data_IF_704255616638
#
_entry.id   IF_704255616638
#
_cell.length_a   1.000
_cell.length_b   1.000
_cell.length_c   1.000
_cell.angle_alpha   90.00
_cell.angle_beta   90.00
_cell.angle_gamma   90.00
#
_symmetry.space_group_name_H-M   'P 1'
#
loop_
_entity.id
_entity.type
_entity.pdbx_description
1 polymer ?
#
# COMPACT_ATOMS: atom_id res chain seq x y z
N UNK A 1 11.96 -56.53 -71.04
CA UNK A 1 12.74 -55.20 -71.42
C UNK A 1 13.47 -54.90 -69.95
N UNK A 2 14.63 -54.39 -70.09
CA UNK A 2 15.76 -54.33 -69.21
C UNK A 2 15.53 -53.99 -68.30
N UNK A 3 15.85 -54.30 -67.17
CA UNK A 3 16.78 -53.77 -65.56
C UNK A 3 17.86 -55.02 -64.71
N UNK A 4 19.11 -54.94 -65.14
CA UNK A 4 19.55 -55.52 -64.10
C UNK A 4 21.01 -54.36 -64.05
N UNK A 5 21.98 -54.09 -63.17
CA UNK A 5 22.09 -54.36 -62.23
C UNK A 5 23.02 -53.89 -61.48
N UNK A 6 22.99 -54.19 -60.06
CA UNK A 6 23.97 -53.44 -58.61
C UNK A 6 25.36 -53.77 -58.82
N UNK A 7 26.24 -53.71 -57.82
CA UNK A 7 27.17 -52.81 -57.33
C UNK A 7 28.75 -52.51 -57.59
N UNK A 8 29.70 -51.58 -57.16
CA UNK A 8 31.31 -51.62 -57.18
C UNK A 8 31.73 -50.44 -56.55
N UNK A 9 31.99 -50.12 -55.52
CA UNK A 9 33.07 -50.48 -54.61
C UNK A 9 34.59 -49.59 -54.71
N UNK A 10 34.94 -49.72 -53.59
CA UNK A 10 36.67 -49.50 -53.55
C UNK A 10 37.01 -47.64 -53.62
N UNK A 11 37.86 -46.98 -52.58
CA UNK A 11 38.68 -47.25 -51.78
C UNK A 11 40.20 -46.36 -52.57
N UNK A 12 40.56 -45.32 -51.91
CA UNK A 12 41.71 -45.22 -51.96
C UNK A 12 41.82 -43.95 -51.04
N UNK A 13 42.40 -43.80 -49.45
CA UNK A 13 43.69 -43.72 -49.24
C UNK A 13 43.97 -42.23 -48.82
N UNK A 14 44.93 -41.99 -47.92
CA UNK A 14 45.76 -41.95 -46.92
C UNK A 14 45.19 -41.08 -45.62
N UNK A 15 45.79 -42.02 -44.44
CA UNK A 15 46.81 -41.56 -43.59
C UNK A 15 46.50 -40.03 -42.76
N UNK A 16 46.41 -40.34 -41.79
CA UNK A 16 46.85 -39.74 -40.16
C UNK A 16 46.73 -39.15 -39.44
N UNK A 17 46.76 -39.73 -37.85
CA UNK A 17 47.02 -39.85 -36.89
C UNK A 17 45.64 -39.09 -36.05
N UNK A 18 45.59 -39.30 -34.66
CA UNK A 18 44.49 -38.94 -33.35
C UNK A 18 45.10 -37.78 -32.48
N UNK A 19 44.90 -37.27 -31.29
CA UNK A 19 43.40 -37.92 -31.07
C UNK A 19 42.17 -36.63 -30.22
N UNK A 20 41.33 -36.76 -29.77
CA UNK A 20 40.88 -35.71 -28.46
C UNK A 20 39.63 -34.68 -29.28
N UNK A 21 38.25 -35.21 -28.32
CA UNK A 21 37.47 -34.44 -27.72
C UNK A 21 36.58 -33.36 -28.37
N UNK A 22 35.21 -33.92 -28.72
CA UNK A 22 34.08 -33.13 -28.81
C UNK A 22 32.69 -34.00 -28.49
N UNK A 23 32.32 -33.48 -27.65
CA UNK A 23 30.47 -33.99 -27.44
C UNK A 23 29.41 -33.85 -28.37
N UNK A 24 28.71 -34.48 -29.03
CA UNK A 24 27.66 -33.61 -29.00
C UNK A 24 26.57 -34.62 -28.92
N UNK A 25 24.82 -33.77 -27.87
CA UNK A 25 23.71 -34.01 -27.77
C UNK A 25 23.84 -35.33 -27.50
N UNK A 26 22.76 -35.79 -26.73
CA UNK A 26 21.15 -35.48 -26.26
C UNK A 26 20.87 -34.79 -25.38
N UNK A 27 19.62 -34.14 -25.46
CA UNK A 27 18.92 -33.69 -23.81
C UNK A 27 18.13 -33.92 -22.65
N UNK A 28 18.13 -33.31 -21.74
CA UNK A 28 16.79 -32.90 -21.66
C UNK A 28 16.34 -30.86 -20.95
N UNK A 29 15.98 -30.47 -21.93
CA UNK A 29 14.54 -29.80 -21.67
C UNK A 29 14.90 -28.51 -20.60
N UNK A 30 14.99 -27.29 -21.38
CA UNK A 30 14.45 -25.71 -21.29
C UNK A 30 13.79 -25.81 -20.02
N UNK A 31 13.86 -25.28 -18.69
CA UNK A 31 13.36 -24.39 -18.09
C UNK A 31 14.04 -23.24 -17.31
N UNK A 32 14.94 -22.47 -18.10
CA UNK A 32 15.14 -21.18 -17.69
C UNK A 32 15.83 -20.12 -18.14
N UNK A 33 15.10 -19.63 -19.37
CA UNK A 33 15.60 -18.51 -20.06
C UNK A 33 14.67 -17.55 -20.98
N UNK A 34 13.64 -17.31 -19.90
CA UNK A 34 12.78 -16.28 -20.67
C UNK A 34 12.52 -15.25 -19.58
N UNK A 35 13.09 -15.05 -19.09
CA UNK A 35 12.59 -14.29 -17.62
C UNK A 35 13.91 -12.92 -17.56
N UNK A 36 15.00 -13.17 -18.48
CA UNK A 36 16.33 -12.32 -17.82
C UNK A 36 16.56 -11.48 -18.79
N UNK A 37 15.74 -11.67 -20.37
CA UNK A 37 16.13 -10.65 -21.59
C UNK A 37 15.34 -9.14 -21.96
N UNK A 38 14.50 -9.05 -21.07
CA UNK A 38 13.29 -7.89 -21.60
C UNK A 38 13.22 -6.78 -20.63
N UNK A 39 13.98 -6.40 -19.84
CA UNK A 39 13.89 -4.99 -18.91
C UNK A 39 15.18 -4.53 -19.34
N UNK A 40 15.53 -3.89 -20.68
CA UNK A 40 16.21 -2.88 -20.81
C UNK A 40 15.22 -1.78 -21.14
N UNK A 41 15.37 -1.00 -20.39
CA UNK A 41 15.33 0.23 -20.93
C UNK A 41 16.50 1.25 -21.28
N UNK A 42 16.09 1.48 -22.62
CA UNK A 42 17.34 2.17 -23.47
C UNK A 42 17.04 3.77 -22.85
N UNK A 43 17.41 4.14 -21.65
CA UNK A 43 18.12 5.28 -21.33
C UNK A 43 19.60 4.89 -21.20
N UNK A 44 20.20 5.64 -22.41
CA UNK A 44 21.84 5.81 -22.38
C UNK A 44 22.01 6.34 -20.95
N UNK A 45 23.09 5.73 -19.87
CA UNK A 45 23.10 6.66 -18.92
C UNK A 45 24.22 6.91 -19.17
N UNK A 46 24.15 8.14 -18.91
CA UNK A 46 25.45 9.01 -19.09
C UNK A 46 25.80 8.83 -17.56
N UNK A 47 27.13 8.11 -17.25
CA UNK A 47 28.08 7.64 -16.40
C UNK A 47 28.26 8.50 -15.43
N UNK A 48 28.50 9.99 -16.14
CA UNK A 48 28.81 11.27 -15.30
C UNK A 48 27.87 11.88 -14.43
N UNK A 49 26.39 11.26 -14.02
CA UNK A 49 25.18 11.89 -14.03
C UNK A 49 24.45 11.07 -12.72
N UNK A 50 24.66 10.05 -12.58
CA UNK A 50 23.73 8.84 -11.55
C UNK A 50 24.50 8.94 -10.21
N UNK A 51 23.68 8.89 -9.07
CA UNK A 51 25.05 9.15 -7.58
C UNK A 51 24.86 7.66 -7.12
N UNK A 52 24.84 7.20 -8.02
CA UNK A 52 24.40 5.27 -7.54
C UNK A 52 25.61 4.58 -8.95
N UNK A 53 26.02 3.18 -8.12
CA UNK A 53 26.63 2.28 -9.31
C UNK A 53 25.91 1.34 -10.15
N UNK A 54 26.40 0.91 -11.04
CA UNK A 54 25.49 -0.29 -11.70
C UNK A 54 24.94 -1.33 -11.01
N UNK A 55 25.93 -1.94 -10.46
CA UNK A 55 25.26 -2.86 -9.34
C UNK A 55 24.45 -3.03 -8.01
N UNK A 56 24.44 -1.34 -7.61
CA UNK A 56 23.54 -1.06 -6.37
C UNK A 56 21.69 -0.88 -7.66
N UNK A 57 21.78 -0.25 -8.60
CA UNK A 57 20.34 -0.04 -9.69
C UNK A 57 20.39 -1.44 -10.01
N UNK A 58 21.48 -3.01 -10.42
CA UNK A 58 20.73 -3.92 -10.67
C UNK A 58 20.30 -4.61 -9.63
N UNK A 59 20.81 -4.47 -8.62
CA UNK A 59 20.22 -5.03 -7.22
C UNK A 59 18.83 -4.37 -6.94
N UNK A 60 18.71 -3.46 -7.04
CA UNK A 60 17.23 -2.29 -7.13
C UNK A 60 16.23 -3.09 -8.07
N UNK A 61 16.72 -3.18 -8.78
CA UNK A 61 15.97 -3.93 -10.05
C UNK A 61 15.57 -5.32 -9.77
N UNK A 62 16.17 -6.36 -9.07
CA UNK A 62 16.05 -7.32 -8.66
C UNK A 62 15.45 -7.57 -7.65
N UNK A 63 15.57 -6.69 -6.17
CA UNK A 63 14.74 -6.26 -5.32
C UNK A 63 13.29 -5.67 -5.72
N UNK A 64 12.95 -4.75 -6.93
CA UNK A 64 12.05 -4.90 -7.23
C UNK A 64 11.16 -5.89 -8.30
N UNK A 65 11.43 -6.60 -8.34
CA UNK A 65 10.90 -8.10 -9.33
C UNK A 65 10.49 -8.88 -8.07
N UNK A 66 11.67 -9.35 -7.53
CA UNK A 66 11.32 -10.19 -6.15
C UNK A 66 9.71 -9.69 -5.31
N UNK A 67 9.61 -8.29 -5.27
CA UNK A 67 8.33 -7.18 -4.48
C UNK A 67 7.58 -7.56 -5.37
N UNK A 68 7.23 -8.15 -6.45
CA UNK A 68 5.56 -8.09 -6.90
C UNK A 68 4.59 -8.67 -6.39
N UNK A 69 5.68 -10.02 -5.97
CA UNK A 69 4.08 -10.50 -5.10
C UNK A 69 3.45 -11.51 -6.38
N UNK A 70 2.74 -12.31 -6.11
CA UNK A 70 1.83 -13.40 -6.85
C UNK A 70 0.82 -13.08 -7.62
N UNK A 71 0.26 -11.97 -7.26
CA UNK A 71 -0.76 -11.23 -7.87
C UNK A 71 -0.19 -10.24 -9.31
N UNK A 72 0.80 -8.95 -8.85
CA UNK A 72 1.22 -8.06 -10.02
C UNK A 72 2.05 -9.12 -10.83
N UNK A 73 2.73 -9.95 -10.62
CA UNK A 73 3.57 -10.67 -11.22
C UNK A 73 3.10 -11.68 -12.70
N UNK A 74 1.85 -12.29 -12.13
CA UNK A 74 0.95 -12.70 -13.42
C UNK A 74 -0.19 -11.73 -14.22
N UNK A 75 0.51 -10.65 -13.90
CA UNK A 75 -0.63 -9.29 -14.96
C UNK A 75 0.60 -9.41 -15.94
N UNK A 76 -0.62 -9.15 -17.64
CA UNK A 76 0.01 -8.42 -18.38
C UNK A 76 1.21 -7.59 -18.50
N UNK A 77 2.62 -7.97 -18.86
CA UNK A 77 3.72 -7.21 -18.91
C UNK A 77 3.94 -5.50 -18.71
N UNK A 78 2.76 -5.35 -19.40
CA UNK A 78 2.10 -3.36 -20.24
C UNK A 78 1.51 -3.25 -18.87
N UNK A 79 0.74 -3.81 -17.99
CA UNK A 79 -0.53 -3.56 -16.87
C UNK A 79 0.59 -3.39 -15.83
N UNK A 80 1.73 -4.25 -15.62
CA UNK A 80 2.64 -4.22 -14.28
C UNK A 80 3.11 -2.66 -13.68
N UNK A 81 3.70 -2.28 -14.78
CA UNK A 81 3.51 -0.59 -14.15
C UNK A 81 3.04 0.44 -13.63
N UNK A 82 1.57 -0.25 -14.44
CA UNK A 82 0.13 0.48 -13.55
C UNK A 82 -0.31 0.31 -11.75
N UNK A 83 0.01 -1.11 -11.92
CA UNK A 83 -0.61 -1.88 -10.41
C UNK A 83 1.13 -1.85 -9.75
N UNK A 84 1.74 -1.42 -10.43
CA UNK A 84 2.75 -1.23 -9.51
C UNK A 84 2.63 0.42 -8.66
N UNK A 85 2.61 1.29 -9.78
CA UNK A 85 1.84 2.59 -9.47
C UNK A 85 0.58 2.35 -8.55
N UNK A 86 -0.31 1.65 -8.39
CA UNK A 86 -1.21 1.66 -7.62
C UNK A 86 -0.91 1.13 -6.20
N UNK A 87 0.32 0.55 -6.48
CA UNK A 87 0.76 -0.22 -5.05
C UNK A 87 0.35 -1.42 -4.71
N UNK A 88 -0.46 -2.02 -5.91
CA UNK A 88 -0.91 -3.27 -5.66
C UNK A 88 -0.23 -4.62 -5.13
N UNK A 89 0.75 -4.43 -4.99
CA UNK A 89 2.25 -5.23 -4.63
C UNK A 89 2.00 -5.58 -3.42
N UNK A 90 2.02 -3.91 -2.86
CA UNK A 90 2.04 -4.01 -1.37
C UNK A 90 1.24 -3.20 -0.67
N UNK A 91 -0.11 -3.95 -0.60
CA UNK A 91 -1.89 -3.55 -0.44
C UNK A 91 -1.71 -2.78 1.20
N UNK A 92 -0.63 -2.12 1.83
CA UNK A 92 -0.41 -1.81 2.78
C UNK A 92 -1.48 -0.99 3.12
N UNK A 93 -1.10 0.15 2.46
CA UNK A 93 -2.12 1.62 2.20
C UNK A 93 -3.04 1.37 2.06
N UNK A 94 -3.57 0.46 1.05
CA UNK A 94 -4.80 0.29 0.82
C UNK A 94 -6.14 -0.31 2.34
N UNK A 95 -5.13 -1.07 2.99
CA UNK A 95 -5.61 -1.95 3.88
C UNK A 95 -6.14 -0.84 5.27
N UNK A 96 -4.76 0.23 5.71
CA UNK A 96 -4.78 0.86 6.15
C UNK A 96 -5.91 2.48 5.93
N UNK A 97 -5.61 2.47 5.17
CA UNK A 97 -6.71 3.70 4.49
C UNK A 97 -8.57 3.21 4.70
N UNK A 98 -8.73 1.88 3.86
CA UNK A 98 -9.67 1.08 4.63
C UNK A 98 -10.37 0.61 5.82
N UNK A 99 -9.47 0.36 7.00
CA UNK A 99 -9.92 -0.26 8.28
C UNK A 99 -10.80 0.97 9.29
N UNK A 100 -10.05 2.34 9.29
CA UNK A 100 -11.06 3.41 9.73
C UNK A 100 -12.30 3.34 8.86
N UNK A 101 -12.63 3.08 7.77
CA UNK A 101 -14.33 3.31 6.95
C UNK A 101 -15.05 1.96 7.26
N UNK A 102 -14.44 0.43 7.81
CA UNK A 102 -15.28 -0.53 8.15
C UNK A 102 -15.53 -0.39 9.40
N UNK A 103 -14.72 0.16 10.58
CA UNK A 103 -15.16 0.82 11.57
C UNK A 103 -16.49 1.98 12.01
N UNK A 104 -16.53 2.49 11.10
CA UNK A 104 -17.73 3.35 10.89
C UNK A 104 -18.69 2.99 10.17
N UNK A 105 -18.61 1.97 9.40
CA UNK A 105 -19.63 1.34 8.60
C UNK A 105 -20.27 0.98 9.85
N UNK A 106 -19.75 -0.07 10.73
CA UNK A 106 -20.20 -1.33 11.70
C UNK A 106 -21.30 -0.58 12.47
N UNK A 107 -19.63 0.52 13.12
CA UNK A 107 -20.59 1.45 14.13
C UNK A 107 -22.04 2.03 13.54
N UNK A 108 -22.16 2.71 13.10
CA UNK A 108 -23.59 3.50 11.65
C UNK A 108 -24.04 2.25 11.79
N UNK A 109 -23.68 0.91 10.96
CA UNK A 109 -24.80 -0.07 11.26
C UNK A 109 -25.47 -0.97 12.18
N UNK A 110 -25.03 -0.67 13.36
CA UNK A 110 -25.42 -1.28 14.89
C UNK A 110 -26.40 0.45 14.71
N UNK A 111 -26.08 0.99 14.95
CA UNK A 111 -27.25 2.38 14.79
C UNK A 111 -28.07 2.59 14.17
N UNK A 112 -28.27 2.19 12.99
CA UNK A 112 -29.13 2.29 12.00
C UNK A 112 -30.20 0.62 11.96
N UNK A 113 -29.48 -0.23 12.55
CA UNK A 113 -30.09 -1.59 12.79
C UNK A 113 -30.26 -2.35 11.00
N UNK A 114 -29.19 -1.68 10.08
CA UNK A 114 -29.03 -2.08 8.97
C UNK A 114 -28.76 -3.81 8.99
N UNK A 115 -29.05 -3.99 8.07
CA UNK A 115 -29.55 -5.38 7.62
C UNK A 115 -28.46 -5.81 6.73
N UNK A 116 -27.83 -6.95 6.80
CA UNK A 116 -26.45 -8.00 6.45
C UNK A 116 -25.71 -7.58 5.21
N UNK A 117 -27.01 -7.91 4.22
CA UNK A 117 -26.36 -7.61 3.48
C UNK A 117 -26.16 -5.95 2.73
N UNK A 118 -26.84 -5.23 3.15
CA UNK A 118 -26.54 -3.56 3.39
C UNK A 118 -24.80 -3.20 3.78
N UNK A 119 -24.75 -4.01 4.73
CA UNK A 119 -23.46 -3.49 5.55
C UNK A 119 -22.36 -4.56 4.66
N UNK A 120 -22.68 -5.66 4.40
CA UNK A 120 -21.43 -6.20 3.74
C UNK A 120 -20.97 -5.30 2.12
N UNK A 121 -22.41 -5.43 1.79
CA UNK A 121 -22.55 -4.18 0.35
C UNK A 121 -21.49 -3.21 0.57
N UNK A 122 -21.92 -2.85 1.60
CA UNK A 122 -21.21 -1.08 2.05
C UNK A 122 -19.78 -1.16 2.01
N UNK A 123 -19.12 -2.21 3.27
CA UNK A 123 -17.70 -2.54 3.58
C UNK A 123 -17.12 -2.78 1.88
N UNK A 124 -17.79 -3.78 1.30
CA UNK A 124 -17.49 -4.13 -0.42
C UNK A 124 -17.31 -2.51 -1.35
N UNK A 125 -18.09 -1.62 -1.20
CA UNK A 125 -18.14 -0.32 -1.31
C UNK A 125 -16.76 0.05 -1.09
N UNK A 126 -16.63 0.36 -0.24
CA UNK A 126 -15.40 1.43 0.30
C UNK A 126 -13.92 0.63 0.36
N UNK A 127 -14.41 -0.96 0.33
CA UNK A 127 -13.17 -1.45 0.08
C UNK A 127 -12.33 -1.26 -1.39
N UNK A 128 -13.20 -1.53 -2.39
CA UNK A 128 -13.04 -1.18 -3.95
C UNK A 128 -12.51 0.37 -3.83
N UNK A 129 -13.39 1.08 -3.40
CA UNK A 129 -12.81 2.66 -3.17
C UNK A 129 -11.83 3.28 -2.53
N UNK A 130 -11.01 2.13 -1.43
CA UNK A 130 -10.22 1.86 -0.79
C UNK A 130 -8.49 1.71 -2.53
N UNK A 131 -9.32 0.86 -2.69
CA UNK A 131 -7.99 -0.12 -3.78
C UNK A 131 -8.14 1.48 -4.84
N UNK A 132 -8.82 1.57 -4.67
CA UNK A 132 -9.10 2.76 -6.30
C UNK A 132 -8.09 4.04 -5.77
N UNK A 133 -8.74 4.61 -4.94
CA UNK A 133 -8.25 5.74 -3.84
C UNK A 133 -6.74 6.11 -3.65
N UNK A 134 -6.39 5.29 -2.97
CA UNK A 134 -5.07 4.75 -2.35
C UNK A 134 -4.30 4.34 -3.72
N UNK A 135 -4.77 3.98 -5.36
CA UNK A 135 -3.56 4.37 -6.35
C UNK A 135 -3.54 4.88 -6.29
N UNK A 136 -4.68 6.05 -6.73
CA UNK A 136 -4.52 7.57 -6.73
C UNK A 136 -3.58 8.77 -6.31
N UNK A 137 -3.78 8.52 -4.67
CA UNK A 137 -3.20 8.91 -3.94
C UNK A 137 -1.71 8.39 -3.96
N UNK A 138 -1.32 7.32 -4.56
CA UNK A 138 -0.36 7.04 -4.86
C UNK A 138 0.45 7.54 -6.35
N UNK A 139 -0.40 7.63 -7.18
CA UNK A 139 -0.16 8.21 -8.90
C UNK A 139 0.27 9.62 -8.45
N UNK A 140 -0.87 10.36 -7.47
CA UNK A 140 0.18 12.10 -7.60
C UNK A 140 0.93 11.72 -6.62
N UNK A 141 1.24 11.43 -6.09
CA UNK A 141 2.95 11.38 -5.17
C UNK A 141 3.87 11.10 -5.83
N UNK A 142 3.90 9.78 -6.84
CA UNK A 142 4.63 9.38 -7.29
C UNK A 142 5.67 10.74 -8.62
N UNK A 143 3.97 11.13 -9.01
CA UNK A 143 3.86 12.07 -10.39
C UNK A 143 4.83 13.84 -9.64
N UNK A 144 4.65 14.01 -8.61
CA UNK A 144 5.48 15.24 -7.87
C UNK A 144 6.75 14.90 -7.07
N UNK A 145 6.82 13.64 -6.72
CA UNK A 145 8.21 12.96 -6.30
C UNK A 145 9.38 12.82 -7.62
N UNK A 146 8.53 12.15 -8.71
CA UNK A 146 9.47 11.76 -10.00
C UNK A 146 11.34 12.53 -9.77
N UNK A 147 11.53 13.82 -9.42
CA UNK A 147 12.62 14.37 -9.31
C UNK A 147 13.57 14.22 -8.26
N UNK A 148 12.93 13.51 -7.15
CA UNK A 148 13.25 13.10 -6.12
C UNK A 148 13.84 11.62 -5.75
N UNK A 149 12.14 11.03 -6.48
CA UNK A 149 12.60 9.45 -6.44
C UNK A 149 13.87 8.51 -7.34
N UNK A 150 14.52 9.80 -8.65
CA UNK A 150 15.45 9.49 -9.23
C UNK A 150 16.92 9.48 -8.53
N UNK A 151 16.87 9.95 -7.21
CA UNK A 151 18.23 10.30 -6.24
C UNK A 151 18.01 9.09 -4.96
N UNK A 152 16.78 8.28 -5.03
CA UNK A 152 17.12 7.37 -4.20
C UNK A 152 17.47 6.04 -4.26
N UNK A 153 17.64 5.28 -4.14
CA UNK A 153 17.93 3.70 -4.38
C UNK A 153 17.12 3.13 -4.24
N UNK A 154 15.92 3.30 -3.38
CA UNK A 154 14.81 2.21 -3.14
C UNK A 154 13.47 2.71 -4.08
N UNK A 155 13.56 4.04 -4.54
CA UNK A 155 12.81 4.61 -5.43
C UNK A 155 12.95 5.10 -6.67
N UNK A 156 14.02 4.45 -7.02
CA UNK A 156 14.58 4.73 -8.76
C UNK A 156 13.74 4.01 -9.37
N UNK A 157 13.32 2.67 -8.87
CA UNK A 157 12.89 1.65 -9.93
C UNK A 157 10.98 1.58 -9.47
N UNK A 158 10.72 3.19 -9.21
CA UNK A 158 9.24 3.38 -9.04
C UNK A 158 8.93 3.39 -10.92
N UNK A 159 7.55 3.37 -11.40
CA UNK A 159 7.17 3.18 -12.53
C UNK A 159 7.55 4.60 -13.28
N UNK A 160 7.42 5.76 -12.80
CA UNK A 160 7.67 7.30 -13.24
C UNK A 160 9.07 7.64 -13.03
N UNK A 161 9.82 7.29 -12.28
CA UNK A 161 10.77 7.92 -12.01
C UNK A 161 12.12 6.84 -12.85
N UNK A 162 12.04 5.30 -13.43
CA UNK A 162 12.63 4.59 -14.06
C UNK A 162 12.20 4.66 -15.71
N UNK A 163 11.22 5.98 -15.92
CA UNK A 163 10.74 5.97 -17.48
C UNK A 163 9.22 5.19 -17.89
N UNK A 164 9.38 3.87 -17.41
CA UNK A 164 8.43 2.69 -17.74
C UNK A 164 7.31 3.32 -17.98
N UNK A 165 7.06 4.61 -16.84
CA UNK A 165 5.37 5.26 -17.44
C UNK A 165 5.35 6.53 -17.62
N UNK A 166 5.48 7.41 -18.79
CA UNK A 166 5.75 8.61 -18.45
C UNK A 166 4.88 9.62 -18.26
N UNK A 167 5.21 11.25 -17.81
CA UNK A 167 4.27 12.15 -16.77
C UNK A 167 2.61 12.14 -17.24
N UNK A 168 3.03 11.83 -19.10
CA UNK A 168 1.55 12.27 -19.58
C UNK A 168 0.81 10.82 -19.36
N UNK A 169 1.36 9.94 -19.35
CA UNK A 169 0.33 8.32 -19.01
C UNK A 169 -0.13 8.27 -17.54
N UNK A 170 0.89 8.71 -17.00
CA UNK A 170 0.36 8.81 -15.39
C UNK A 170 -0.75 9.95 -14.68
N UNK A 171 -0.88 10.87 -15.34
CA UNK A 171 -1.96 12.15 -15.33
C UNK A 171 -3.04 11.15 -15.93
N UNK A 172 -3.03 10.66 -17.35
CA UNK A 172 -4.28 9.60 -17.73
C UNK A 172 -4.83 8.86 -16.89
N UNK A 173 -3.83 7.97 -16.60
CA UNK A 173 -4.24 6.89 -15.70
C UNK A 173 -4.98 7.46 -13.95
N UNK A 174 -4.45 8.72 -13.61
CA UNK A 174 -4.66 9.60 -12.32
C UNK A 174 -6.01 10.03 -12.45
N UNK A 175 -6.71 10.60 -14.01
CA UNK A 175 -7.78 10.92 -14.49
C UNK A 175 -8.99 9.90 -14.46
N UNK A 176 -8.56 8.31 -14.89
CA UNK A 176 -9.37 6.95 -15.04
C UNK A 176 -9.28 6.81 -13.47
N UNK A 177 -8.58 6.89 -12.46
CA UNK A 177 -8.78 6.24 -11.24
C UNK A 177 -9.93 7.12 -10.38
N UNK A 178 -9.75 8.87 -10.88
CA UNK A 178 -10.44 9.77 -10.05
C UNK A 178 -12.16 9.19 -10.65
N UNK A 179 -12.09 9.06 -11.73
CA UNK A 179 -13.30 8.93 -12.44
C UNK A 179 -14.15 7.58 -11.69
N UNK A 180 -13.05 6.86 -11.92
CA UNK A 180 -13.70 5.71 -11.10
C UNK A 180 -14.33 5.70 -9.61
N UNK A 181 -13.53 6.78 -8.73
CA UNK A 181 -13.36 7.22 -7.65
C UNK A 181 -14.61 7.69 -7.32
N UNK A 182 -14.93 8.62 -8.42
CA UNK A 182 -16.61 9.63 -8.63
C UNK A 182 -17.74 8.47 -9.05
N UNK A 183 -17.56 7.55 -9.77
CA UNK A 183 -18.37 6.71 -10.32
C UNK A 183 -18.84 5.73 -8.92
N UNK A 184 -17.49 5.39 -8.12
CA UNK A 184 -18.03 5.10 -6.75
C UNK A 184 -18.83 5.73 -5.60
N UNK A 185 -18.42 7.57 -5.51
CA UNK A 185 -19.13 8.45 -4.63
C UNK A 185 -20.27 8.35 -5.23
N UNK A 186 -20.50 8.44 -6.32
CA UNK A 186 -22.12 8.32 -6.91
C UNK A 186 -22.93 7.18 -6.55
N UNK A 187 -22.63 6.31 -6.46
CA UNK A 187 -23.29 5.65 -5.26
C UNK A 187 -24.06 5.59 -4.04
N UNK A 188 -23.31 6.23 -3.34
CA UNK A 188 -23.02 6.58 -1.72
C UNK A 188 -24.21 8.31 -1.77
N UNK A 189 -25.13 8.37 -0.78
CA UNK A 189 -25.69 9.30 0.22
C UNK A 189 -25.20 10.91 -0.35
N UNK A 190 -25.56 11.65 -0.77
CA UNK A 190 -25.07 13.34 -0.69
C UNK A 190 -24.12 13.76 -0.20
N UNK A 191 -24.88 13.50 1.03
CA UNK A 191 -24.26 13.72 2.42
C UNK A 191 -22.69 13.16 2.26
N UNK A 192 -22.14 12.21 1.63
CA UNK A 192 -20.69 11.40 1.25
C UNK A 192 -19.99 12.07 0.70
N UNK A 193 -20.95 12.94 -0.59
CA UNK A 193 -20.32 14.02 -1.51
C UNK A 193 -19.69 15.21 -1.07
N UNK A 194 -20.95 15.84 0.13
CA UNK A 194 -20.00 17.20 0.51
C UNK A 194 -19.45 16.87 1.46
N UNK A 195 -18.82 15.95 2.13
CA UNK A 195 -17.83 15.77 3.09
C UNK A 195 -16.56 15.40 1.74
N UNK A 196 -16.55 14.37 0.90
CA UNK A 196 -15.90 14.61 0.05
C UNK A 196 -15.23 15.21 -0.46
N UNK A 197 -16.03 16.11 -0.71
CA UNK A 197 -15.60 17.03 -1.65
C UNK A 197 -14.58 18.32 -0.52
N UNK A 198 -15.22 18.03 0.78
CA UNK A 198 -14.28 18.93 2.30
C UNK A 198 -12.79 17.86 1.93
N UNK A 199 -12.93 17.12 1.96
CA UNK A 199 -11.66 16.47 1.94
C UNK A 199 -10.84 16.86 0.92
N UNK A 200 -11.22 17.52 -0.05
CA UNK A 200 -10.29 17.59 -1.30
C UNK A 200 -9.06 19.01 -1.21
N UNK A 201 -9.05 19.66 -0.24
CA UNK A 201 -8.27 21.00 -0.28
C UNK A 201 -6.89 19.92 0.86
N UNK A 202 -6.94 19.26 1.54
CA UNK A 202 -6.16 18.43 1.93
C UNK A 202 -5.59 17.26 1.65
N UNK A 203 -6.21 16.41 0.65
CA UNK A 203 -5.86 15.44 -0.14
C UNK A 203 -4.81 16.12 -1.78
N UNK A 204 -5.17 17.17 -1.85
CA UNK A 204 -4.44 17.91 -3.16
C UNK A 204 -2.88 18.06 -2.13
N UNK A 205 -2.80 19.08 -1.21
CA UNK A 205 -1.97 19.44 -0.70
C UNK A 205 -1.45 18.94 0.12
N UNK A 206 -1.41 17.66 0.61
CA UNK A 206 -0.37 16.42 1.46
C UNK A 206 0.78 16.36 1.21
N UNK A 207 0.91 16.60 -0.18
CA UNK A 207 2.48 16.04 -0.94
C UNK A 207 3.63 16.70 -0.57
N UNK A 208 2.75 18.09 -0.96
CA UNK A 208 3.58 19.22 -0.54
C UNK A 208 4.05 20.02 1.01
N UNK A 209 3.74 19.23 2.05
CA UNK A 209 3.62 19.37 3.29
C UNK A 209 5.22 19.23 3.85
N UNK A 210 5.70 17.94 3.25
CA UNK A 210 7.20 18.02 3.40
C UNK A 210 8.33 18.35 3.46
N UNK A 211 8.23 19.54 2.20
CA UNK A 211 8.70 20.88 1.99
C UNK A 211 8.92 21.84 2.87
N UNK A 212 7.72 22.25 3.60
CA UNK A 212 7.49 23.14 4.48
C UNK A 212 7.55 22.96 5.77
N UNK A 213 7.28 21.65 5.97
CA UNK A 213 6.84 21.29 7.80
C UNK A 213 7.35 20.29 7.94
N UNK A 214 7.91 20.00 9.49
CA UNK A 214 8.13 18.20 9.78
C UNK A 214 6.99 17.91 10.43
N UNK A 215 5.71 18.51 9.78
CA UNK A 215 4.53 17.53 10.26
C UNK A 215 3.67 17.17 8.91
N UNK A 216 4.67 16.17 8.20
CA UNK A 216 3.60 15.85 6.84
C UNK A 216 2.87 14.63 7.28
N UNK A 217 3.24 13.66 7.98
CA UNK A 217 2.78 12.43 8.93
C UNK A 217 0.98 13.11 9.12
N UNK A 218 0.83 14.67 9.88
CA UNK A 218 -0.10 14.94 10.22
C UNK A 218 -1.19 15.23 9.11
N UNK A 219 -0.77 15.72 8.00
CA UNK A 219 -1.32 15.90 6.92
C UNK A 219 -2.00 14.75 6.17
N UNK A 220 -1.30 13.63 5.91
CA UNK A 220 -1.17 12.45 5.67
C UNK A 220 -2.18 11.76 6.74
N UNK A 221 -2.40 11.87 7.57
CA UNK A 221 -3.42 11.16 9.03
C UNK A 221 -4.69 11.73 8.47
N UNK A 222 -5.02 13.15 8.22
CA UNK A 222 -6.20 13.91 7.99
C UNK A 222 -6.85 13.14 6.86
N UNK A 223 -6.07 13.13 5.75
CA UNK A 223 -6.54 12.49 4.79
C UNK A 223 -6.96 11.06 4.69
N UNK A 224 -6.04 10.46 5.34
CA UNK A 224 -6.18 8.76 5.12
C UNK A 224 -7.29 8.12 5.95
N UNK A 225 -7.75 9.09 7.31
CA UNK A 225 -8.62 8.44 8.04
C UNK A 225 -9.98 9.37 7.77
N UNK A 226 -9.96 10.07 6.90
CA UNK A 226 -11.30 10.57 6.42
C UNK A 226 -12.53 9.88 5.82
N UNK A 227 -12.30 8.15 5.66
CA UNK A 227 -13.41 7.54 5.83
C UNK A 227 -13.92 6.95 6.62
N UNK A 228 -13.41 7.21 7.62
CA UNK A 228 -14.34 7.10 8.89
C UNK A 228 -15.68 8.52 9.25
N UNK A 229 -15.56 9.21 8.79
CA UNK A 229 -16.43 10.40 8.24
C UNK A 229 -17.01 10.22 7.17
N UNK A 230 -16.74 9.56 6.40
CA UNK A 230 -17.92 9.23 5.06
C UNK A 230 -18.35 7.64 5.34
N UNK A 231 -18.40 6.91 6.66
CA UNK A 231 -19.01 5.45 6.86
C UNK A 231 -20.10 5.71 7.40
N UNK A 232 -20.13 6.72 8.06
CA UNK A 232 -21.79 6.92 9.05
C UNK A 232 -22.85 7.76 8.01
N UNK A 233 -22.77 8.45 6.82
CA UNK A 233 -23.75 9.16 6.43
C UNK A 233 -24.06 8.02 5.22
N UNK A 234 -23.04 6.93 4.91
CA UNK A 234 -22.84 6.05 3.55
C UNK A 234 -24.11 4.93 4.39
N UNK A 235 -24.27 4.87 5.46
CA UNK A 235 -25.40 4.03 6.44
C UNK A 235 -26.79 4.65 6.49
N UNK A 236 -26.90 6.17 6.16
CA UNK A 236 -27.64 6.93 6.36
C UNK A 236 -28.00 7.38 7.78
N UNK A 237 -26.69 7.76 8.56
CA UNK A 237 -26.87 8.52 9.66
C UNK A 237 -25.25 9.40 10.01
N UNK A 238 -25.82 10.66 10.39
CA UNK A 238 -25.24 11.79 10.38
C UNK A 238 -25.03 11.70 12.31
N UNK A 239 -24.16 10.81 12.56
CA UNK A 239 -23.88 11.06 14.42
C UNK A 239 -22.27 11.70 14.72
N UNK A 240 -22.79 13.11 14.42
CA UNK A 240 -21.05 13.86 14.53
C UNK A 240 -20.42 13.60 15.88
N UNK A 241 -21.19 13.15 17.12
CA UNK A 241 -20.39 12.80 18.30
C UNK A 241 -19.76 11.32 18.26
N UNK A 242 -20.40 10.79 17.51
CA UNK A 242 -19.44 9.62 17.57
C UNK A 242 -18.50 9.63 16.09
N UNK A 243 -18.69 10.37 15.34
CA UNK A 243 -17.94 10.42 13.79
C UNK A 243 -16.78 11.50 14.76
N UNK A 244 -16.35 12.21 15.35
CA UNK A 244 -15.42 12.87 15.52
C UNK A 244 -14.36 12.06 16.05
N UNK A 245 -14.81 11.72 17.31
CA UNK A 245 -13.99 10.74 18.05
C UNK A 245 -13.29 10.00 17.89
N UNK A 246 -14.07 9.25 16.37
CA UNK A 246 -13.93 8.09 16.06
C UNK A 246 -12.65 8.49 14.85
N UNK A 247 -12.70 9.39 13.85
CA UNK A 247 -11.43 9.85 13.54
C UNK A 247 -10.68 10.66 13.60
N UNK A 248 -10.60 11.43 15.17
CA UNK A 248 -9.62 12.13 15.79
C UNK A 248 -9.03 10.89 16.32
N UNK A 249 -9.62 9.50 16.91
CA UNK A 249 -8.77 8.31 17.15
C UNK A 249 -8.45 7.63 15.90
N UNK A 250 -8.51 7.84 15.20
CA UNK A 250 -7.98 6.75 13.94
C UNK A 250 -7.05 8.04 13.14
N UNK A 251 -7.04 9.19 13.35
CA UNK A 251 -6.01 10.49 13.00
C UNK A 251 -4.36 10.33 13.91
N UNK A 252 -4.82 9.79 15.15
CA UNK A 252 -4.13 9.87 16.40
C UNK A 252 -3.15 8.40 16.34
N UNK A 253 -3.80 7.27 15.76
CA UNK A 253 -3.02 5.86 15.72
C UNK A 253 -2.63 6.00 13.74
N UNK A 254 -2.94 6.46 12.45
CA UNK A 254 -2.43 7.20 11.81
C UNK A 254 -1.05 7.81 11.52
N UNK A 255 -0.78 9.05 13.08
CA UNK A 255 0.42 9.84 13.62
C UNK A 255 1.34 8.79 14.32
N UNK A 256 0.90 7.90 14.69
CA UNK A 256 1.95 6.43 15.38
C UNK A 256 2.45 5.89 14.37
N UNK A 257 1.60 5.26 13.84
CA UNK A 257 2.72 4.46 12.82
C UNK A 257 2.95 4.58 11.44
N UNK A 258 2.76 5.76 11.36
CA UNK A 258 3.20 6.55 9.76
C UNK A 258 4.75 7.10 10.18
N UNK A 259 4.60 7.80 11.41
CA UNK A 259 5.80 8.07 12.15
C UNK A 259 7.31 7.08 12.39
N UNK A 260 6.35 6.11 12.96
CA UNK A 260 7.51 5.13 13.28
C UNK A 260 7.56 3.99 11.26
N UNK A 261 6.78 4.94 10.74
CA UNK A 261 7.06 4.11 9.10
C UNK A 261 8.70 5.61 9.09
N UNK A 262 8.11 6.40 9.00
CA UNK A 262 9.18 7.61 8.80
C UNK A 262 10.40 7.38 9.02
N UNK A 263 10.92 6.86 10.31
CA UNK A 263 12.07 6.64 11.10
C UNK A 263 12.84 5.82 10.20
N UNK A 264 12.28 4.66 8.74
CA UNK A 264 12.91 4.58 7.55
C UNK A 264 14.19 5.22 7.42
N UNK A 265 13.12 6.34 6.99
CA UNK A 265 13.95 7.23 5.81
C UNK A 265 14.92 8.16 6.92
N UNK A 266 15.47 8.26 7.81
CA UNK A 266 15.12 9.26 8.74
C UNK A 266 16.98 9.93 8.45
N UNK A 267 17.77 9.06 7.72
CA UNK A 267 19.21 8.77 7.36
C UNK A 267 19.30 9.90 5.75
N UNK A 268 18.40 9.25 5.01
CA UNK A 268 17.70 10.29 3.93
C UNK A 268 17.58 11.27 4.05
N UNK A 269 16.26 11.27 4.67
CA UNK A 269 15.85 12.81 5.09
C UNK A 269 16.67 14.20 5.31
N UNK A 270 17.63 13.41 6.33
CA UNK A 270 19.13 14.60 6.62
C UNK A 270 19.75 14.63 5.71
N UNK A 271 19.97 14.04 4.58
CA UNK A 271 20.97 14.34 3.35
C UNK A 271 20.56 14.93 2.48
N UNK A 272 18.74 14.81 2.47
CA UNK A 272 17.94 15.45 1.45
C UNK A 272 16.97 16.66 1.91
N UNK A 273 17.20 17.21 3.08
CA UNK A 273 16.66 18.25 3.37
C UNK A 273 15.27 18.18 3.73
N UNK A 274 14.87 16.43 3.90
CA UNK A 274 13.47 16.55 3.59
C UNK A 274 13.36 16.72 5.19
N UNK A 275 11.91 17.02 5.23
CA UNK A 275 11.38 17.26 6.98
C UNK A 275 10.40 16.24 6.87
N UNK A 276 10.56 15.12 8.24
CA UNK A 276 9.66 14.79 8.74
C UNK A 276 9.23 14.55 10.03
N UNK A 277 8.01 14.08 10.25
CA UNK A 277 7.56 13.78 12.44
C UNK A 277 8.77 13.12 13.18
N UNK A 278 9.48 12.33 12.04
CA UNK A 278 10.05 11.03 12.91
C UNK A 278 11.82 12.02 13.11
N UNK A 279 12.22 13.14 12.07
CA UNK A 279 13.08 14.37 12.61
C UNK A 279 12.83 14.90 13.56
N UNK A 280 11.59 15.68 14.12
CA UNK A 280 11.07 16.60 14.66
C UNK A 280 10.98 15.95 16.18
N UNK A 281 10.70 14.61 16.41
CA UNK A 281 10.45 14.00 17.47
C UNK A 281 11.79 13.39 18.15
N UNK A 282 12.43 12.55 16.90
CA UNK A 282 13.78 12.17 17.01
C UNK A 282 13.70 11.32 18.47
N UNK A 283 14.60 11.39 19.31
CA UNK A 283 14.45 10.30 20.75
C UNK A 283 12.84 10.42 21.47
N UNK A 284 12.55 11.81 21.06
CA UNK A 284 11.28 11.22 21.96
C UNK A 284 10.02 10.66 21.15
N UNK A 285 10.09 10.24 20.21
CA UNK A 285 9.19 9.51 18.92
C UNK A 285 8.34 8.51 20.05
N UNK A 286 8.80 7.67 21.10
CA UNK A 286 7.92 6.91 22.04
C UNK A 286 7.67 7.45 22.79
N UNK A 287 8.18 8.51 23.71
CA UNK A 287 6.94 9.35 24.43
C UNK A 287 5.91 10.17 24.10
N UNK A 288 5.64 10.42 23.00
CA UNK A 288 4.66 10.82 22.11
C UNK A 288 4.29 10.15 21.47
N UNK A 289 4.20 9.43 21.48
CA UNK A 289 3.41 7.84 20.77
C UNK A 289 2.43 7.32 21.64
N UNK A 290 3.22 7.06 23.11
CA UNK A 290 2.48 6.95 23.94
C UNK A 290 1.44 7.58 24.43
N UNK A 291 1.28 9.18 24.64
CA UNK A 291 0.43 10.16 24.62
C UNK A 291 -0.50 9.81 23.90
N UNK A 292 -0.05 9.83 22.40
CA UNK A 292 -1.27 9.43 21.59
C UNK A 292 -1.94 8.45 21.38
N UNK A 293 -1.42 7.60 21.55
CA UNK A 293 -1.78 5.78 21.91
C UNK A 293 -3.44 6.42 23.25
N UNK A 294 -2.76 6.75 24.14
CA UNK A 294 -3.58 6.89 25.31
C UNK A 294 -5.01 7.76 25.09
N UNK A 295 -4.02 9.29 24.39
CA UNK A 295 -5.61 9.74 23.61
C UNK A 295 -6.26 9.37 22.86
N UNK A 296 -5.89 8.52 21.97
CA UNK A 296 -6.72 7.65 20.70
C UNK A 296 -7.06 7.02 21.50
N UNK A 297 -6.87 5.80 22.69
CA UNK A 297 -8.24 4.83 23.20
C UNK A 297 -9.07 5.57 23.75
N UNK A 298 -8.77 6.79 24.55
CA UNK A 298 -9.94 7.42 25.49
C UNK A 298 -10.47 8.44 24.35
N UNK A 299 -10.36 8.91 23.07
CA UNK A 299 -11.44 8.74 21.88
C UNK A 299 -12.08 8.01 21.21
N UNK A 300 -11.42 6.83 20.87
CA UNK A 300 -11.98 5.76 20.63
C UNK A 300 -13.69 4.81 21.53
N UNK A 301 -12.93 4.83 22.82
CA UNK A 301 -13.90 4.86 23.82
C UNK A 301 -14.94 5.83 24.31
N UNK A 302 -14.82 7.61 24.27
CA UNK A 302 -15.79 8.10 23.79
C UNK A 302 -16.66 7.67 22.99
N UNK A 303 -16.37 7.32 21.63
CA UNK A 303 -17.16 7.57 20.19
C UNK A 303 -17.71 6.37 20.36
N UNK A 304 -17.40 5.67 21.02
CA UNK A 304 -18.01 4.33 21.51
C UNK A 304 -19.87 4.49 22.29
N UNK A 305 -18.95 5.16 23.39
CA UNK A 305 -19.98 5.62 24.17
C UNK A 305 -20.78 6.69 23.92
N UNK A 306 -20.98 7.51 22.86
CA UNK A 306 -21.56 8.68 22.26
C UNK A 306 -22.26 7.68 21.46
N UNK A 307 -21.73 6.46 21.08
CA UNK A 307 -22.81 6.08 19.65
C UNK A 307 -23.87 5.48 19.81
N UNK A 308 -24.44 5.41 21.28
CA UNK A 308 -25.71 5.47 21.95
C UNK A 308 -26.51 3.82 21.42
N UNK A 309 -25.17 3.12 20.93
CA UNK A 309 -25.25 1.58 20.90
C UNK A 309 -24.79 0.92 22.29
N UNK A 310 -25.33 -0.29 22.49
CA UNK A 310 -24.72 -0.97 23.62
C UNK A 310 -23.87 -1.80 23.47
N UNK A 311 -22.79 -1.52 23.80
CA UNK A 311 -21.49 -2.27 23.51
C UNK A 311 -21.20 -3.55 23.62
N UNK A 312 -21.15 -4.20 23.09
CA UNK A 312 -20.99 -5.97 23.19
C UNK A 312 -19.45 -6.24 23.52
N UNK A 313 -19.19 -7.39 23.80
CA UNK A 313 -17.88 -8.17 24.15
C UNK A 313 -16.79 -8.22 23.33
N UNK A 314 -17.29 -7.82 21.73
CA UNK A 314 -16.48 -7.82 20.57
C UNK A 314 -16.07 -6.68 20.67
N UNK A 315 -16.58 -5.54 20.92
CA UNK A 315 -16.06 -3.66 21.14
C UNK A 315 -14.96 -4.13 22.10
N UNK A 316 -14.94 -4.49 23.60
CA UNK A 316 -14.40 -4.41 24.42
C UNK A 316 -13.45 -5.08 24.49
N UNK A 317 -13.04 -6.28 23.92
CA UNK A 317 -12.28 -7.50 23.66
C UNK A 317 -11.26 -7.02 22.49
N UNK A 318 -11.76 -6.57 21.51
CA UNK A 318 -11.17 -5.54 19.93
C UNK A 318 -10.30 -4.53 20.47
N UNK A 319 -11.12 -3.62 21.69
CA UNK A 319 -10.13 -2.23 22.12
C UNK A 319 -9.46 -2.84 22.59
N UNK A 320 -8.89 -3.90 23.29
CA UNK A 320 -7.97 -4.33 24.32
C UNK A 320 -6.92 -4.94 23.82
N UNK A 321 -7.39 -6.12 22.80
CA UNK A 321 -6.34 -6.36 21.92
C UNK A 321 -5.59 -5.17 21.06
N UNK A 322 -6.51 -4.16 20.26
CA UNK A 322 -5.79 -2.95 19.72
C UNK A 322 -5.37 -2.31 20.80
N UNK A 323 -5.20 -1.73 21.74
CA UNK A 323 -4.26 -1.16 22.88
C UNK A 323 -2.99 -2.21 22.90
N UNK A 324 -3.59 -3.19 23.56
CA UNK A 324 -2.05 -4.02 23.55
C UNK A 324 -1.16 -4.23 22.35
N UNK A 325 -1.76 -4.41 20.98
CA UNK A 325 -0.54 -4.34 20.15
C UNK A 325 0.03 -2.51 19.72
N UNK A 326 -0.99 -1.92 19.86
CA UNK A 326 -0.20 -0.66 19.40
C UNK A 326 0.89 -0.21 21.06
N UNK A 327 0.51 -0.20 22.18
CA UNK A 327 1.30 -0.25 23.63
C UNK A 327 2.62 -1.18 23.34
N UNK A 328 2.40 -2.38 22.62
CA UNK A 328 3.36 -3.14 22.40
C UNK A 328 4.13 -2.64 21.63
N UNK A 329 3.88 -2.54 20.52
CA UNK A 329 4.51 -2.24 18.91
C UNK A 329 5.82 -0.80 19.45
N UNK A 330 5.05 0.08 20.39
CA UNK A 330 5.49 1.30 20.68
C UNK A 330 6.48 1.22 21.12
N UNK A 331 6.43 -0.13 22.33
CA UNK A 331 7.41 -0.44 23.41
C UNK A 331 8.88 -1.14 22.32
N UNK A 332 8.01 -1.62 21.80
CA UNK A 332 9.17 -3.16 21.30
C UNK A 332 10.05 -2.82 19.83
N UNK A 333 9.22 -1.33 19.30
CA UNK A 333 10.31 -1.26 17.92
C UNK A 333 11.45 -0.34 18.29
N UNK A 334 12.73 -0.68 17.43
CA UNK A 334 13.81 -0.08 17.62
C UNK A 334 13.88 0.80 16.40
N UNK A 335 13.81 2.31 16.67
CA UNK A 335 13.33 3.43 15.77
C UNK A 335 14.61 3.49 14.63
N UNK A 336 15.78 3.08 14.96
CA UNK A 336 16.73 3.12 14.19
C UNK A 336 17.27 1.86 13.44
N UNK A 337 16.16 0.91 13.22
CA UNK A 337 16.20 -0.19 12.21
C UNK A 337 14.69 -0.24 11.56
N UNK A 338 15.63 0.03 10.16
CA UNK A 338 14.56 0.41 8.89
C UNK A 338 13.35 -0.90 8.83
N UNK A 339 14.17 -2.26 9.11
CA UNK A 339 13.43 -3.53 9.12
C UNK A 339 12.61 -3.43 10.41
N UNK A 340 12.79 -3.03 11.44
CA UNK A 340 12.24 -2.86 12.72
C UNK A 340 10.91 -2.35 12.59
N UNK A 341 11.14 -0.55 12.08
CA UNK A 341 9.92 0.41 11.19
C UNK A 341 8.83 -0.22 10.45
N UNK A 342 9.30 -0.76 9.54
CA UNK A 342 8.61 -1.43 8.56
C UNK A 342 7.54 -3.11 8.87
N UNK A 343 8.59 -3.64 10.06
CA UNK A 343 7.69 -4.66 10.48
C UNK A 343 6.65 -4.20 11.68
N UNK A 344 6.78 -3.07 11.94
CA UNK A 344 5.69 -2.55 13.18
C UNK A 344 4.56 -1.84 12.58
N UNK A 345 4.89 -0.84 11.21
CA UNK A 345 4.05 -0.40 10.45
C UNK A 345 3.15 -1.68 9.86
N UNK A 346 3.56 -2.80 9.05
CA UNK A 346 2.68 -3.97 8.64
C UNK A 346 1.85 -4.28 9.23
N UNK A 347 2.23 -4.33 10.81
CA UNK A 347 1.59 -4.84 12.00
C UNK A 347 0.97 -4.30 12.13
N UNK A 348 0.06 -2.91 11.89
CA UNK A 348 -0.69 -2.36 11.90
C UNK A 348 -2.15 -2.93 11.03
N UNK A 349 -2.09 -3.44 10.17
CA UNK A 349 -3.27 -4.17 9.06
C UNK A 349 -3.67 -5.37 10.03
N UNK A 350 -3.03 -5.85 10.67
CA UNK A 350 -3.37 -7.07 11.76
C UNK A 350 -4.26 -6.31 13.08
N UNK A 351 -3.55 -5.38 13.49
CA UNK A 351 -4.71 -4.58 15.06
C UNK A 351 -5.55 -4.23 14.49
N UNK A 352 -6.06 -3.55 12.99
CA UNK A 352 -7.27 -2.82 12.69
C UNK A 352 -7.95 -3.73 11.99
N UNK A 353 -7.49 -4.81 11.45
CA UNK A 353 -8.33 -6.10 11.18
C UNK A 353 -8.92 -6.68 12.55
N UNK A 354 -8.66 -6.85 13.43
CA UNK A 354 -9.08 -7.76 14.53
C UNK A 354 -9.76 -6.58 15.39
N UNK A 355 -10.22 -5.34 15.13
CA UNK A 355 -11.14 -4.66 15.92
C UNK A 355 -11.42 -4.83 14.59
N UNK A 356 -11.60 -4.57 13.28
CA UNK A 356 -12.93 -4.58 12.28
C UNK A 356 -13.69 -5.72 12.55
N UNK A 357 -12.96 -6.95 12.78
CA UNK A 357 -13.78 -8.94 13.03
C UNK A 357 -14.85 -8.11 14.54
N UNK A 358 -14.16 -7.71 15.61
CA UNK A 358 -14.57 -7.40 16.87
C UNK A 358 -15.80 -6.80 16.60
N UNK A 359 -15.72 -5.70 15.92
CA UNK A 359 -17.15 -5.11 15.57
C UNK A 359 -18.03 -5.78 15.19
N UNK A 360 -17.94 -5.91 14.07
CA UNK A 360 -18.57 -7.27 13.06
C UNK A 360 -18.98 -8.23 14.10
N UNK A 361 -18.67 -9.41 15.01
CA UNK A 361 -19.07 -9.64 16.05
C UNK A 361 -20.33 -9.26 16.32
N UNK A 362 -19.79 -7.72 17.49
CA UNK A 362 -20.97 -7.11 18.14
C UNK A 362 -21.99 -6.56 16.99
N UNK A 363 -22.35 -6.12 15.77
CA UNK A 363 -22.85 -6.44 14.81
C UNK A 363 -23.90 -7.71 14.80
N UNK A 364 -22.91 -8.78 14.30
CA UNK A 364 -24.22 -10.45 13.97
C UNK A 364 -24.46 -10.62 15.80
N UNK A 365 -23.86 -10.18 16.91
CA UNK A 365 -24.96 -10.40 18.11
C UNK A 365 -26.32 -9.60 17.83
N UNK A 366 -26.26 -8.36 18.07
CA UNK A 366 -27.21 -7.58 17.63
C UNK A 366 -28.37 -7.70 16.82
N UNK A 367 -28.10 -7.99 15.49
CA UNK A 367 -28.92 -9.11 14.61
C UNK A 367 -29.58 -9.91 14.85
N UNK A 368 -28.75 -11.09 15.98
CA UNK A 368 -29.57 -12.26 16.55
C UNK A 368 -30.46 -12.01 17.86
N UNK A 369 -30.17 -10.87 18.21
CA UNK A 369 -30.92 -10.02 19.25
C UNK A 369 -30.03 -10.20 20.70
N UNK A 370 -28.78 -10.97 20.36
CA UNK A 370 -28.21 -10.80 22.08
C UNK A 370 -27.86 -9.49 22.62
N UNK A 371 -27.60 -8.36 21.85
CA UNK A 371 -26.73 -7.18 22.02
C UNK A 371 -28.39 -6.27 21.75
#
# INVERSE_FOLDING_TARGET
MLRLSFPSRNLSNFSAIAPLTRKLLWKPLLIQRAQTSRYQSTKVINENTTPFTTEELKQSQLERIKGLGPLVSKLPTRLIPYAELMRLEKPVGTWLLYLPCSWAILIAAMQTSAPLLSTVGMLGIFGVGAVIMRGAGCTINDLFDRNLDDKVIRSVQRPIASGRITPKQASVFLAGQTAVGMGILSLLPAQCWWLGLASLPIVFTYPLFKRFTYYPQAALSACFNWGAMLGFPAMGVLDWSTMIPLYCGSFLWCMIYDTIYAHQDKAFDIKAGIKSTALAWGSNTKKISYALATTQFGLLTWAAASSGVMLGPGFIGGLSIFAYRVFSMIKNVNLDSPKDCWRAFTGNIQTGLYFSYALFFDYILRLIGIL
#
